data_IF_110864590604
#
_entry.id   IF_110864590604
#
_cell.length_a   1.000
_cell.length_b   1.000
_cell.length_c   1.000
_cell.angle_alpha   90.00
_cell.angle_beta   90.00
_cell.angle_gamma   90.00
#
_symmetry.space_group_name_H-M   'P 1'
#
loop_
_entity.id
_entity.type
_entity.pdbx_description
1 polymer ?
#
# COMPACT_ATOMS: atom_id res chain seq x y z
N UNK A 1 -11.36 -8.62 33.54
CA UNK A 1 -9.72 -8.88 33.27
C UNK A 1 -9.03 -7.73 32.18
N UNK A 2 -7.84 -7.55 32.96
CA UNK A 2 -6.73 -6.62 32.25
C UNK A 2 -6.07 -7.91 31.90
N UNK A 3 -5.49 -7.98 30.65
CA UNK A 3 -4.43 -8.96 29.99
C UNK A 3 -3.18 -8.71 30.36
N UNK A 4 -2.99 -7.54 31.57
CA UNK A 4 -1.40 -7.82 32.08
C UNK A 4 -1.15 -9.14 33.06
N UNK A 5 -2.40 -9.46 33.59
CA UNK A 5 -2.40 -10.65 34.10
C UNK A 5 -1.96 -12.33 33.46
N UNK A 6 -2.02 -11.96 32.40
CA UNK A 6 -2.03 -13.14 31.27
C UNK A 6 -0.56 -13.21 30.25
N UNK A 7 -0.54 -12.26 30.46
CA UNK A 7 1.20 -11.61 29.61
C UNK A 7 2.21 -12.75 30.11
N UNK A 8 3.18 -12.97 29.85
CA UNK A 8 4.39 -14.54 30.22
C UNK A 8 5.03 -13.58 30.78
N UNK A 9 5.67 -13.89 32.12
CA UNK A 9 6.26 -12.82 32.84
C UNK A 9 8.00 -12.74 32.51
N UNK A 10 8.07 -14.24 31.12
CA UNK A 10 9.46 -14.25 30.97
C UNK A 10 9.23 -14.86 29.54
N UNK A 11 10.54 -13.98 28.72
CA UNK A 11 10.39 -14.57 27.17
C UNK A 11 10.13 -13.41 26.14
N UNK A 12 9.82 -13.81 25.31
CA UNK A 12 9.56 -12.93 24.59
C UNK A 12 7.97 -12.77 24.21
N UNK A 13 7.79 -11.73 24.23
CA UNK A 13 5.85 -11.36 23.93
C UNK A 13 5.46 -10.47 22.11
N UNK A 14 5.44 -11.39 21.58
CA UNK A 14 4.82 -10.77 20.38
C UNK A 14 3.63 -10.65 20.10
N UNK A 15 3.25 -9.21 19.54
CA UNK A 15 1.50 -8.30 19.81
C UNK A 15 1.47 -7.94 18.17
N UNK A 16 0.34 -8.14 17.37
CA UNK A 16 0.01 -7.86 16.31
C UNK A 16 -0.89 -6.57 16.69
N UNK A 17 -0.59 -5.05 16.49
CA UNK A 17 -1.14 -3.90 16.54
C UNK A 17 -1.54 -3.68 15.20
N UNK A 18 -3.06 -3.51 14.61
CA UNK A 18 -3.67 -2.78 13.94
C UNK A 18 -3.99 -1.45 13.72
N UNK A 19 -3.81 -0.70 13.52
CA UNK A 19 -4.49 0.52 13.54
C UNK A 19 -5.20 1.16 12.29
N UNK A 20 -5.68 2.19 12.21
CA UNK A 20 -6.11 3.17 11.21
C UNK A 20 -5.46 3.69 10.66
N UNK A 21 -4.64 4.22 9.38
CA UNK A 21 -4.15 5.38 8.67
C UNK A 21 -3.58 6.05 9.86
N UNK A 22 -4.54 7.26 10.46
CA UNK A 22 -4.80 8.29 10.81
C UNK A 22 -3.72 8.08 12.08
N UNK A 23 -3.62 7.02 12.54
CA UNK A 23 -2.93 6.87 13.79
C UNK A 23 -1.43 6.14 13.22
N UNK A 24 -1.05 5.70 12.44
CA UNK A 24 0.10 5.50 12.09
C UNK A 24 1.38 6.43 12.74
N UNK A 25 0.82 7.57 12.76
CA UNK A 25 1.83 8.76 13.66
C UNK A 25 3.02 7.97 14.72
N UNK A 26 4.14 7.98 14.00
CA UNK A 26 4.94 7.40 15.36
C UNK A 26 5.15 8.23 16.74
N UNK A 27 5.07 9.40 16.77
CA UNK A 27 5.06 10.28 17.71
C UNK A 27 3.66 10.26 18.50
N UNK A 28 2.11 9.71 17.91
CA UNK A 28 0.95 9.36 19.10
C UNK A 28 1.52 8.52 19.76
N UNK A 29 2.09 7.20 18.61
CA UNK A 29 2.03 5.78 19.24
C UNK A 29 2.67 5.43 20.24
N UNK A 30 4.04 6.45 20.22
CA UNK A 30 4.93 6.56 21.38
C UNK A 30 4.65 6.87 22.54
N UNK A 31 4.00 8.16 22.21
CA UNK A 31 2.94 9.02 23.51
C UNK A 31 1.95 7.86 24.22
N UNK A 32 1.36 7.20 23.09
CA UNK A 32 0.55 6.34 24.14
C UNK A 32 0.90 4.96 24.49
N UNK A 33 2.39 4.86 24.17
CA UNK A 33 3.28 3.56 24.70
C UNK A 33 3.91 3.85 26.04
N UNK A 34 4.18 5.26 25.95
CA UNK A 34 4.51 6.16 27.65
C UNK A 34 3.60 6.28 28.50
N UNK A 35 2.08 6.89 28.27
CA UNK A 35 1.00 6.66 28.69
C UNK A 35 0.31 5.76 29.55
N UNK A 36 -0.12 4.62 28.32
CA UNK A 36 -0.92 3.47 28.78
C UNK A 36 0.21 2.34 28.98
N UNK A 37 1.81 2.84 28.62
CA UNK A 37 2.62 1.02 28.24
C UNK A 37 3.42 1.60 29.67
N UNK A 38 3.61 2.56 30.33
CA UNK A 38 4.22 2.77 31.16
C UNK A 38 5.95 2.38 30.53
N UNK A 39 5.78 2.54 29.41
CA UNK A 39 7.23 2.85 28.84
C UNK A 39 8.14 3.76 29.15
N UNK A 40 9.05 3.82 29.86
CA UNK A 40 10.30 4.97 29.67
C UNK A 40 11.12 4.07 29.50
N UNK A 41 11.63 4.31 27.87
CA UNK A 41 12.47 4.41 26.95
C UNK A 41 13.06 5.18 26.35
N UNK A 42 14.36 5.49 26.06
CA UNK A 42 14.49 6.74 24.90
C UNK A 42 13.87 6.31 23.55
N UNK A 43 13.53 6.87 22.96
CA UNK A 43 12.65 6.83 21.88
C UNK A 43 13.48 7.46 20.44
N UNK A 44 14.50 8.29 20.95
CA UNK A 44 15.34 8.47 20.08
C UNK A 44 16.18 7.94 18.58
N UNK A 45 16.64 7.00 19.36
CA UNK A 45 16.88 5.79 18.19
C UNK A 45 15.63 5.65 17.20
N UNK A 46 14.52 5.03 17.89
CA UNK A 46 13.26 4.47 17.52
C UNK A 46 12.83 6.04 16.54
N UNK A 47 12.97 7.10 16.76
CA UNK A 47 12.09 7.95 16.10
C UNK A 47 13.07 7.95 14.92
N UNK A 48 14.53 8.18 15.10
CA UNK A 48 15.13 8.16 13.64
C UNK A 48 15.02 7.11 13.01
N UNK A 49 14.84 6.03 13.44
CA UNK A 49 14.14 4.65 12.34
C UNK A 49 12.66 4.62 11.88
N UNK A 50 12.20 4.98 13.01
CA UNK A 50 10.47 5.30 12.52
C UNK A 50 10.35 6.12 11.32
N UNK A 51 11.16 7.24 11.20
CA UNK A 51 11.33 8.34 9.92
C UNK A 51 11.67 7.22 8.85
N UNK A 52 12.39 6.52 8.60
CA UNK A 52 12.37 5.28 8.02
C UNK A 52 11.62 4.28 7.82
N UNK A 53 10.70 3.96 8.50
CA UNK A 53 9.50 3.20 8.23
C UNK A 53 8.78 3.65 7.41
N UNK A 54 8.61 3.37 5.80
CA UNK A 54 7.80 4.00 5.33
C UNK A 54 6.47 3.07 5.96
N UNK A 55 5.86 4.09 6.43
CA UNK A 55 4.22 2.76 6.84
C UNK A 55 3.26 2.46 5.19
N UNK A 56 3.98 1.34 4.23
CA UNK A 56 3.24 0.58 3.62
C UNK A 56 1.90 -0.03 4.39
N UNK A 57 1.26 0.55 3.49
CA UNK A 57 -0.41 -0.27 3.85
C UNK A 57 0.10 -1.47 2.64
N UNK A 58 -0.27 -2.97 3.02
CA UNK A 58 0.10 -3.82 2.15
C UNK A 58 -1.58 -3.33 1.19
N UNK A 59 -1.46 -4.34 -0.33
CA UNK A 59 -2.24 -4.22 -1.05
C UNK A 59 -3.91 -4.59 -0.51
N UNK A 60 -3.97 -5.40 0.27
CA UNK A 60 -4.72 -5.99 0.74
C UNK A 60 -5.28 -4.68 1.98
N UNK A 61 -5.10 -3.73 2.70
CA UNK A 61 -5.18 -2.86 3.55
C UNK A 61 -5.96 -1.61 2.61
N UNK A 62 -5.17 -1.60 1.73
CA UNK A 62 -5.41 -0.43 0.59
C UNK A 62 -6.54 -0.53 -0.09
N UNK A 63 -7.32 0.63 0.40
CA UNK A 63 -9.18 1.04 -0.22
C UNK A 63 -8.85 0.36 -1.82
N UNK A 64 -9.72 -0.33 -2.17
CA UNK A 64 -10.02 -0.25 -3.69
C UNK A 64 -10.07 1.25 -4.38
N UNK A 65 -10.53 2.18 -4.08
CA UNK A 65 -10.66 3.74 -4.53
C UNK A 65 -8.83 3.95 -4.83
N UNK A 66 -8.26 3.67 -4.13
CA UNK A 66 -6.96 3.86 -4.41
C UNK A 66 -5.83 3.38 -5.52
N UNK A 67 -6.60 2.06 -5.55
CA UNK A 67 -6.01 1.00 -6.70
C UNK A 67 -6.24 1.54 -7.74
N UNK A 68 -7.78 1.64 -7.73
CA UNK A 68 -8.23 2.16 -9.36
C UNK A 68 -7.83 3.76 -9.56
N UNK A 69 -7.82 4.36 -8.73
CA UNK A 69 -7.00 5.79 -8.74
C UNK A 69 -5.21 5.36 -9.39
N UNK A 70 -4.51 4.66 -9.36
CA UNK A 70 -3.63 4.63 -9.60
C UNK A 70 -3.48 3.74 -11.14
N UNK A 71 -4.20 2.70 -11.51
CA UNK A 71 -4.62 2.51 -12.64
C UNK A 71 -4.94 3.91 -13.36
N UNK A 72 -6.08 4.36 -13.02
CA UNK A 72 -6.83 5.74 -14.02
C UNK A 72 -5.19 6.35 -14.61
N UNK A 73 -4.52 7.10 -13.54
CA UNK A 73 -3.45 7.79 -13.67
C UNK A 73 -2.41 7.49 -14.49
N UNK A 74 -1.83 6.12 -14.64
CA UNK A 74 -1.19 5.12 -14.90
C UNK A 74 -1.71 4.88 -16.56
N UNK A 75 -3.08 4.79 -17.08
CA UNK A 75 -3.65 5.14 -17.87
C UNK A 75 -3.53 6.49 -19.05
N UNK A 76 -3.35 7.18 -17.89
CA UNK A 76 -3.92 8.93 -18.96
C UNK A 76 -2.03 9.55 -19.06
N UNK A 77 -0.98 8.92 -18.44
CA UNK A 77 0.33 9.22 -18.44
C UNK A 77 1.53 8.14 -17.99
N UNK A 78 2.54 8.58 -18.78
CA UNK A 78 3.74 7.32 -18.92
C UNK A 78 3.99 6.96 -17.36
N UNK A 79 3.76 8.07 -16.44
CA UNK A 79 4.22 7.61 -15.06
C UNK A 79 3.77 8.62 -13.66
N UNK A 80 3.47 7.69 -12.76
CA UNK A 80 2.76 8.81 -11.41
C UNK A 80 3.64 9.62 -10.93
N UNK A 81 4.85 9.90 -11.49
CA UNK A 81 5.94 11.08 -11.43
C UNK A 81 5.15 12.45 -12.14
N UNK A 82 4.69 11.85 -13.50
CA UNK A 82 4.35 13.10 -14.62
C UNK A 82 2.75 13.17 -14.67
N UNK A 83 1.71 12.28 -13.87
CA UNK A 83 1.21 12.56 -13.35
C UNK A 83 0.49 13.66 -12.10
N UNK A 84 1.77 13.70 -11.03
CA UNK A 84 1.90 14.32 -10.01
C UNK A 84 2.19 16.13 -10.96
N UNK A 85 3.37 16.05 -11.83
CA UNK A 85 3.71 17.46 -12.12
C UNK A 85 2.73 17.89 -12.90
N UNK A 86 1.75 17.13 -13.79
CA UNK A 86 0.26 17.64 -14.49
C UNK A 86 -0.41 18.25 -13.15
N UNK A 87 -0.97 17.38 -12.18
CA UNK A 87 -1.72 18.22 -11.23
C UNK A 87 -0.90 19.23 -10.22
N UNK A 88 0.62 19.51 -9.86
CA UNK A 88 1.28 20.58 -9.50
C UNK A 88 1.03 22.06 -11.13
N UNK A 89 0.30 22.34 -10.84
CA UNK A 89 0.22 23.64 -11.99
C UNK A 89 1.28 24.54 -11.64
N UNK A 90 1.24 24.85 -10.48
CA UNK A 90 1.96 26.11 -10.00
C UNK A 90 3.73 25.51 -9.68
N UNK A 91 3.90 24.16 -9.23
CA UNK A 91 5.07 23.92 -9.68
C UNK A 91 5.79 24.54 -8.62
N UNK A 92 5.68 24.25 -7.64
CA UNK A 92 5.56 24.16 -6.17
C UNK A 92 5.49 23.55 -5.20
N UNK A 93 5.59 22.41 -6.05
CA UNK A 93 5.56 21.06 -5.72
C UNK A 93 4.44 20.18 -4.16
N UNK A 94 3.68 21.05 -4.32
CA UNK A 94 1.79 20.81 -3.11
C UNK A 94 0.97 20.91 -4.11
N UNK A 95 0.34 19.64 -4.24
CA UNK A 95 -0.90 20.08 -4.91
C UNK A 95 -2.21 20.06 -3.90
N UNK A 96 -2.76 21.29 -4.11
CA UNK A 96 -3.96 21.13 -3.48
C UNK A 96 -5.75 20.18 -3.49
N UNK A 97 -6.55 20.47 -2.56
CA UNK A 97 -7.63 19.06 -2.83
C UNK A 97 -7.99 19.81 -4.46
N UNK A 98 -8.22 21.29 -4.39
CA UNK A 98 -9.08 21.62 -5.45
C UNK A 98 -8.53 21.86 -6.60
N UNK A 99 -7.06 21.84 -6.70
CA UNK A 99 -6.02 21.38 -8.05
C UNK A 99 -6.23 20.30 -8.22
N UNK A 100 -6.26 19.02 -7.71
CA UNK A 100 -6.71 17.59 -7.81
C UNK A 100 -7.69 17.26 -7.97
N UNK A 101 -8.86 18.03 -7.71
CA UNK A 101 -10.37 17.92 -8.57
C UNK A 101 -10.48 18.39 -9.89
N UNK A 102 -10.19 19.57 -10.02
CA UNK A 102 -10.02 20.52 -11.18
C UNK A 102 -9.65 19.82 -12.53
N UNK A 103 -8.27 19.07 -11.92
CA UNK A 103 -7.32 18.38 -13.06
C UNK A 103 -8.00 17.34 -13.75
N UNK A 104 -8.06 16.48 -12.37
CA UNK A 104 -8.56 15.24 -12.93
C UNK A 104 -10.01 15.04 -13.76
N UNK A 105 -11.16 16.14 -12.91
CA UNK A 105 -11.95 16.35 -14.03
C UNK A 105 -11.52 16.64 -15.48
N UNK A 106 -11.15 17.18 -15.67
CA UNK A 106 -10.59 17.62 -16.97
C UNK A 106 -10.28 16.72 -17.76
N UNK A 107 -9.47 15.40 -17.23
CA UNK A 107 -8.94 14.11 -18.12
C UNK A 107 -10.10 13.11 -18.12
N UNK A 108 -11.38 13.63 -17.93
CA UNK A 108 -12.99 13.23 -18.81
C UNK A 108 -12.74 11.74 -17.51
N UNK A 109 -12.52 11.61 -16.11
CA UNK A 109 -12.88 10.59 -15.35
C UNK A 109 -14.30 10.34 -15.24
N UNK A 110 -14.98 9.29 -15.43
CA UNK A 110 -15.70 8.43 -15.46
C UNK A 110 -16.76 8.83 -13.56
N UNK A 111 -17.83 9.45 -14.01
CA UNK A 111 -19.15 10.47 -13.15
C UNK A 111 -18.90 9.72 -11.75
N UNK A 112 -18.50 8.25 -11.55
CA UNK A 112 -18.45 7.45 -10.47
C UNK A 112 -16.94 7.39 -9.83
N UNK A 113 -16.38 8.06 -10.23
CA UNK A 113 -15.07 7.99 -9.59
C UNK A 113 -14.84 9.31 -8.85
N UNK A 114 -15.86 10.64 -9.72
CA UNK A 114 -15.30 11.94 -9.17
C UNK A 114 -15.18 11.99 -7.68
N UNK A 115 -16.64 11.23 -7.28
CA UNK A 115 -17.17 11.16 -6.05
C UNK A 115 -16.17 10.49 -4.74
N UNK A 116 -14.58 10.15 -5.41
CA UNK A 116 -13.57 8.95 -4.86
C UNK A 116 -12.23 9.85 -4.81
N UNK A 117 -12.41 10.82 -5.93
CA UNK A 117 -11.16 11.89 -5.87
C UNK A 117 -10.78 12.23 -4.47
N UNK A 118 -12.06 12.86 -3.73
CA UNK A 118 -12.11 13.21 -2.29
C UNK A 118 -11.32 12.06 -1.25
N UNK A 119 -11.83 11.35 -1.15
CA UNK A 119 -11.19 10.07 -0.39
C UNK A 119 -9.91 9.93 -0.70
N UNK A 120 -9.63 9.73 -1.97
CA UNK A 120 -8.74 9.61 -2.11
C UNK A 120 -7.26 10.72 -1.59
N UNK A 121 -7.78 11.87 -2.18
CA UNK A 121 -6.78 12.93 -1.34
C UNK A 121 -6.30 12.31 0.07
N UNK A 122 -7.82 12.85 0.96
CA UNK A 122 -7.55 12.67 2.14
C UNK A 122 -6.67 11.39 2.28
N UNK A 123 -7.08 10.28 2.09
CA UNK A 123 -6.09 9.21 2.35
C UNK A 123 -4.79 9.80 1.68
N UNK A 124 -4.03 10.12 0.75
CA UNK A 124 -3.09 10.55 0.76
C UNK A 124 -2.58 11.82 1.93
N UNK A 125 -3.30 12.67 2.24
CA UNK A 125 -3.05 13.79 2.63
C UNK A 125 -2.49 13.35 4.64
N UNK A 126 -2.03 12.54 4.57
CA UNK A 126 -1.45 12.28 5.72
C UNK A 126 -0.92 13.32 6.98
N UNK A 127 -0.46 14.13 6.51
CA UNK A 127 -0.36 15.26 7.45
C UNK A 127 -1.65 16.43 7.45
N UNK A 128 -2.23 16.48 7.05
CA UNK A 128 -3.50 17.10 7.04
C UNK A 128 -3.46 17.85 6.84
N UNK A 129 -2.48 18.86 6.10
CA UNK A 129 -2.12 20.02 5.71
C UNK A 129 -3.32 20.78 4.55
N UNK A 130 -4.21 19.68 3.65
CA UNK A 130 -4.94 19.75 3.10
C UNK A 130 -4.23 19.99 1.60
N UNK A 131 -2.89 19.55 1.69
CA UNK A 131 -1.90 19.62 0.43
C UNK A 131 -1.28 18.47 0.44
N UNK A 132 -1.17 18.03 -0.78
CA UNK A 132 -0.26 16.85 -0.91
C UNK A 132 0.93 16.86 -1.11
N UNK A 133 1.82 16.95 -0.68
CA UNK A 133 3.26 16.69 -0.84
C UNK A 133 3.57 15.58 -2.15
N UNK A 134 4.86 15.40 -2.80
CA UNK A 134 5.61 14.35 -3.60
C UNK A 134 5.28 13.26 -2.62
N UNK A 135 6.53 13.71 -1.63
CA UNK A 135 6.33 12.18 -0.77
C UNK A 135 4.94 11.45 -0.31
N UNK A 136 4.48 12.36 0.14
CA UNK A 136 2.74 11.93 0.06
C UNK A 136 2.06 11.22 -1.13
N UNK A 137 2.31 11.74 -2.11
CA UNK A 137 1.96 11.35 -3.12
C UNK A 137 2.57 9.94 -3.55
N UNK A 138 3.87 9.50 -3.54
CA UNK A 138 5.18 8.57 -3.94
C UNK A 138 4.18 7.33 -3.63
N UNK A 139 3.35 7.51 -2.38
CA UNK A 139 2.25 6.09 -2.32
C UNK A 139 1.51 5.30 -3.12
N UNK A 140 0.99 6.31 -4.24
CA UNK A 140 0.79 5.72 -5.50
C UNK A 140 1.32 4.74 -6.10
N UNK A 141 2.68 5.13 -6.32
CA UNK A 141 4.09 4.26 -6.62
C UNK A 141 4.13 2.83 -5.99
N UNK A 142 3.78 2.68 -4.47
CA UNK A 142 3.89 2.01 -4.00
C UNK A 142 2.98 1.00 -4.24
N UNK A 143 1.82 1.54 -4.30
CA UNK A 143 0.64 0.55 -4.19
C UNK A 143 0.61 0.02 -6.02
N UNK A 144 1.16 0.75 -6.72
CA UNK A 144 1.29 0.41 -8.49
C UNK A 144 2.34 -1.07 -7.93
N UNK A 145 3.39 -0.63 -7.43
CA UNK A 145 4.42 -1.65 -7.85
C UNK A 145 4.56 -2.84 -6.95
N UNK A 146 2.92 -2.90 -5.86
CA UNK A 146 2.86 -3.72 -5.17
C UNK A 146 1.71 -4.70 -6.17
N UNK A 147 0.93 -3.93 -6.50
CA UNK A 147 -0.06 -4.06 -7.75
C UNK A 147 0.46 -5.31 -8.95
N UNK A 148 1.62 -4.88 -9.05
CA UNK A 148 2.19 -5.19 -10.49
C UNK A 148 3.14 -6.63 -10.06
N UNK A 149 3.66 -6.47 -8.95
CA UNK A 149 4.73 -7.65 -8.03
C UNK A 149 3.41 -8.83 -7.79
N UNK A 150 2.88 -9.11 -7.50
CA UNK A 150 1.19 -9.72 -7.66
C UNK A 150 0.76 -10.10 -8.81
N UNK A 151 0.76 -9.63 -9.71
CA UNK A 151 0.38 -9.99 -11.42
C UNK A 151 2.02 -10.71 -11.55
N UNK A 152 3.09 -10.49 -11.38
CA UNK A 152 4.17 -11.25 -11.88
C UNK A 152 4.10 -12.24 -10.77
N UNK A 153 3.95 -11.93 -9.78
CA UNK A 153 3.82 -13.79 -8.81
C UNK A 153 2.69 -14.55 -9.77
N UNK A 154 1.90 -13.99 -10.04
CA UNK A 154 0.63 -14.81 -10.49
C UNK A 154 0.78 -15.67 -12.10
N UNK A 155 1.87 -14.39 -12.68
CA UNK A 155 2.24 -15.33 -14.33
C UNK A 155 3.38 -15.95 -14.01
N UNK A 156 4.22 -16.44 -13.05
CA UNK A 156 4.96 -16.80 -12.37
C UNK A 156 4.20 -18.53 -11.85
N UNK A 157 3.21 -18.13 -11.26
CA UNK A 157 2.37 -19.72 -10.56
C UNK A 157 1.79 -20.01 -11.86
N UNK A 158 1.35 -19.69 -12.64
CA UNK A 158 0.58 -20.16 -14.21
C UNK A 158 1.47 -20.83 -15.03
N UNK A 159 3.02 -20.02 -15.40
CA UNK A 159 3.97 -21.01 -15.63
C UNK A 159 4.49 -22.59 -15.38
N UNK A 160 4.44 -22.22 -13.71
CA UNK A 160 4.70 -23.05 -12.84
C UNK A 160 3.73 -24.43 -13.19
N UNK A 161 2.69 -23.76 -13.34
CA UNK A 161 1.18 -25.43 -13.38
C UNK A 161 1.41 -25.67 -14.78
N UNK A 162 1.40 -24.78 -15.60
CA UNK A 162 2.01 -25.07 -17.59
C UNK A 162 3.02 -26.43 -17.50
N UNK A 163 4.22 -25.91 -16.71
CA UNK A 163 5.23 -27.06 -16.73
C UNK A 163 5.09 -27.87 -16.27
N UNK A 164 4.05 -28.40 -15.21
CA UNK A 164 3.54 -29.29 -14.49
C UNK A 164 2.31 -30.26 -15.17
N UNK A 165 1.34 -29.42 -15.88
CA UNK A 165 0.64 -30.00 -16.88
C UNK A 165 1.46 -30.78 -17.86
N UNK A 166 2.34 -30.63 -18.55
CA UNK A 166 3.35 -30.89 -19.21
C UNK A 166 3.96 -32.07 -18.84
N UNK A 167 4.65 -32.02 -17.75
CA UNK A 167 5.18 -33.40 -16.99
C UNK A 167 4.22 -34.79 -16.87
N UNK A 168 2.98 -33.94 -16.12
CA UNK A 168 1.97 -35.11 -15.80
C UNK A 168 1.04 -35.95 -17.11
N UNK A 169 1.49 -34.92 -18.27
CA UNK A 169 1.44 -35.98 -20.06
C UNK A 169 2.05 -36.55 -20.43
N UNK A 170 3.51 -36.43 -20.14
CA UNK A 170 4.48 -37.11 -20.58
C UNK A 170 4.67 -38.51 -20.00
N UNK A 171 4.19 -38.07 -18.21
CA UNK A 171 4.36 -39.09 -17.13
C UNK A 171 2.79 -39.83 -17.46
N UNK A 172 1.63 -39.72 -17.74
CA UNK A 172 0.63 -40.81 -18.28
C UNK A 172 1.09 -41.06 -19.74
N UNK A 173 2.07 -40.58 -21.21
CA UNK A 173 1.60 -41.67 -22.15
C UNK A 173 3.29 -42.43 -21.94
N UNK A 174 3.86 -42.32 -20.63
CA UNK A 174 5.06 -43.34 -20.83
C UNK A 174 4.49 -44.66 -19.82
N UNK A 175 3.47 -43.99 -19.08
CA UNK A 175 2.98 -45.18 -18.18
C UNK A 175 1.67 -46.05 -19.26
N UNK A 176 0.89 -45.67 -19.92
CA UNK A 176 0.21 -46.53 -20.95
C UNK A 176 1.19 -47.37 -21.85
N UNK A 177 2.42 -46.44 -22.64
CA UNK A 177 3.35 -47.41 -23.44
C UNK A 177 4.48 -48.33 -22.45
N UNK A 178 4.18 -48.22 -21.71
CA UNK A 178 4.53 -49.85 -20.81
C UNK A 178 3.54 -50.74 -20.06
N UNK A 179 2.21 -50.10 -19.91
CA UNK A 179 1.23 -51.28 -19.86
C UNK A 179 1.01 -51.84 -21.42
N UNK A 180 1.06 -51.41 -22.44
CA UNK A 180 0.69 -52.07 -23.79
C UNK A 180 1.95 -52.73 -24.69
N UNK A 181 3.17 -53.10 -23.38
CA UNK A 181 4.31 -53.68 -24.26
C UNK A 181 4.43 -54.86 -23.11
#
# INVERSE_FOLDING_TARGET
>A
KTWENEAPRRGNLSLLYVCAPEFAETDFRLSMAAIYGNWNVDFSDLKAEAARIEWWMSLEETPSYMQEMAIYLLHQFESLPDSFRYLDKLRVNSVTMKMCNDRILKLGVAPQFADKIQSCFRFLDRTREGTLSWVEYKVLSDIWSEMFLGLEEFLFFLRRLNVHQSFLRLGKERSMLEEAL
#
